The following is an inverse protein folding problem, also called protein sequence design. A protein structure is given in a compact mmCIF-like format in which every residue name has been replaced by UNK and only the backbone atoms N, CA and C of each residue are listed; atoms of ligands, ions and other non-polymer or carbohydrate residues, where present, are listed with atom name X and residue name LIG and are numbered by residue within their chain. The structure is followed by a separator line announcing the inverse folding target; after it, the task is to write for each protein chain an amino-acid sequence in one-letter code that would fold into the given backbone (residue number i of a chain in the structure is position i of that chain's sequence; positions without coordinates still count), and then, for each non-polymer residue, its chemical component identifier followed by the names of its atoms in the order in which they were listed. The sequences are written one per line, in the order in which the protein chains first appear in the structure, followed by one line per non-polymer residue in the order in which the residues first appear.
data_IF_796132217326
#
_entry.id   IF_796132217326
#
_cell.length_a   1.000
_cell.length_b   1.000
_cell.length_c   1.000
_cell.angle_alpha   90.00
_cell.angle_beta   90.00
_cell.angle_gamma   90.00
#
_symmetry.space_group_name_H-M   'P 1'
#
loop_
_entity.id
_entity.type
_entity.pdbx_description
1 polymer ?
#
# COMPACT_ATOMS: atom_id res chain seq x y z
N UNK A 1 2.60 -4.66 31.93
CA UNK A 1 2.99 -4.16 30.36
C UNK A 1 1.83 -5.02 29.45
N UNK A 2 0.95 -3.85 28.92
CA UNK A 2 0.36 -4.52 28.36
C UNK A 2 0.51 -4.32 26.89
N UNK A 3 0.25 -5.68 26.36
CA UNK A 3 0.17 -5.80 24.77
C UNK A 3 -1.13 -5.31 23.91
N UNK A 4 -1.36 -4.32 23.14
CA UNK A 4 -2.34 -3.60 22.59
C UNK A 4 -2.64 -4.89 22.13
N UNK A 5 -3.79 -5.22 21.63
CA UNK A 5 -4.95 -6.16 21.06
C UNK A 5 -4.51 -5.87 19.89
N UNK A 6 -4.33 -6.67 18.03
CA UNK A 6 -4.61 -6.26 17.08
C UNK A 6 -5.44 -4.93 16.82
N UNK A 7 -6.87 -5.59 17.07
CA UNK A 7 -7.76 -4.35 16.83
C UNK A 7 -7.99 -3.09 17.64
N UNK A 8 -7.14 -2.99 18.87
CA UNK A 8 -6.76 -1.73 19.59
C UNK A 8 -5.39 -1.00 18.50
N UNK A 9 -4.39 -1.70 17.90
CA UNK A 9 -3.58 -1.28 17.50
C UNK A 9 -4.19 -0.58 15.92
N UNK A 10 -5.52 -1.60 15.70
CA UNK A 10 -5.68 -1.23 13.98
C UNK A 10 -6.25 0.37 14.24
N UNK A 11 -7.13 -0.02 15.31
CA UNK A 11 -8.32 1.38 15.31
C UNK A 11 -6.90 2.44 15.86
N UNK A 12 -6.27 2.63 16.33
CA UNK A 12 -5.16 3.69 16.79
C UNK A 12 -4.53 4.27 15.13
N UNK A 13 -4.33 3.11 15.10
CA UNK A 13 -3.38 3.50 13.45
C UNK A 13 -4.49 4.20 12.06
N UNK A 14 -6.06 3.81 12.46
CA UNK A 14 -7.17 4.76 11.88
C UNK A 14 -7.43 5.82 12.28
N UNK A 15 -7.09 5.94 13.34
CA UNK A 15 -7.22 6.99 13.94
C UNK A 15 -6.01 8.02 13.53
N UNK A 16 -5.21 8.02 13.50
CA UNK A 16 -3.72 8.67 12.94
C UNK A 16 -3.83 9.08 11.63
N UNK A 17 -4.30 7.78 10.77
CA UNK A 17 -4.75 8.14 9.25
C UNK A 17 -5.61 9.31 9.28
N UNK A 18 -6.97 9.17 10.22
CA UNK A 18 -7.94 10.38 10.39
C UNK A 18 -7.15 11.20 10.10
N UNK A 19 -6.41 11.78 10.71
CA UNK A 19 -5.43 13.06 11.10
C UNK A 19 -4.77 13.93 9.81
N UNK A 20 -4.30 12.63 8.65
CA UNK A 20 -3.54 12.94 7.79
C UNK A 20 -4.59 14.25 6.86
N UNK A 21 -3.76 14.90 6.28
CA UNK A 21 -4.45 15.72 4.84
C UNK A 21 -5.31 14.70 3.67
N UNK A 22 -4.72 13.54 3.92
CA UNK A 22 -5.63 12.97 2.66
C UNK A 22 -7.45 12.44 3.32
N UNK A 23 -7.34 12.80 4.36
CA UNK A 23 -8.41 12.70 5.01
C UNK A 23 -9.51 14.00 5.30
N UNK A 24 -8.53 14.75 5.09
CA UNK A 24 -9.52 16.40 6.00
C UNK A 24 -11.03 15.99 5.74
N UNK A 25 -11.54 16.22 7.18
CA UNK A 25 -12.83 16.51 7.04
C UNK A 25 -13.84 15.06 6.93
N UNK A 26 -12.72 13.82 6.54
CA UNK A 26 -13.42 13.01 6.06
C UNK A 26 -12.62 11.46 7.17
N UNK A 27 -13.32 10.43 7.82
CA UNK A 27 -13.41 9.82 8.50
C UNK A 27 -12.51 8.43 8.30
N UNK A 28 -11.75 7.94 8.68
CA UNK A 28 -11.39 6.78 8.41
C UNK A 28 -11.36 5.93 9.03
N UNK A 29 -12.42 5.08 8.78
CA UNK A 29 -13.13 3.91 9.93
C UNK A 29 -12.85 2.63 9.80
N UNK A 30 -12.39 2.22 8.31
CA UNK A 30 -11.97 0.69 8.39
C UNK A 30 -11.62 0.67 7.06
N UNK A 31 -10.69 -0.29 6.70
CA UNK A 31 -9.91 -0.72 5.83
C UNK A 31 -10.73 -0.14 3.96
N UNK A 32 -11.99 0.17 3.92
CA UNK A 32 -12.34 0.42 2.67
C UNK A 32 -12.38 1.86 2.99
N UNK A 33 -12.55 3.14 4.21
CA UNK A 33 -12.35 4.58 4.06
C UNK A 33 -11.62 4.78 2.65
N UNK A 34 -12.22 5.83 2.22
CA UNK A 34 -11.41 6.57 0.92
C UNK A 34 -10.95 8.06 1.48
N UNK A 35 -9.80 8.13 1.48
CA UNK A 35 -9.35 9.83 1.35
C UNK A 35 -9.37 10.15 0.17
N UNK A 36 -9.90 11.74 0.29
CA UNK A 36 -10.33 12.55 -0.43
C UNK A 36 -10.03 12.78 -1.92
N UNK A 37 -8.43 12.22 -2.37
CA UNK A 37 -8.42 11.26 -3.78
C UNK A 37 -8.30 10.08 -4.46
N UNK A 38 -9.45 9.32 -3.32
CA UNK A 38 -9.44 8.02 -3.98
C UNK A 38 -8.82 6.82 -3.28
N UNK A 39 -7.95 7.21 -2.43
CA UNK A 39 -6.99 6.31 -1.31
C UNK A 39 -7.47 5.82 -0.42
N UNK A 40 -7.40 3.84 0.10
CA UNK A 40 -7.80 3.96 1.33
C UNK A 40 -6.65 3.42 2.28
N UNK A 41 -6.42 3.03 3.29
CA UNK A 41 -5.58 3.12 4.06
C UNK A 41 -4.20 2.29 3.87
N UNK A 42 -3.97 0.93 2.69
CA UNK A 42 -3.53 0.21 2.30
C UNK A 42 -2.47 0.88 1.24
N UNK A 43 -3.04 2.01 0.86
CA UNK A 43 -2.16 3.19 -0.17
C UNK A 43 -0.88 3.70 1.41
N UNK A 44 -1.92 4.38 1.93
CA UNK A 44 -1.26 5.02 2.92
C UNK A 44 0.51 4.27 3.14
N UNK A 45 -0.02 2.92 3.79
CA UNK A 45 0.77 2.20 4.68
C UNK A 45 1.91 1.86 3.37
N UNK A 46 1.83 1.51 2.34
CA UNK A 46 2.48 1.49 1.04
C UNK A 46 3.21 2.33 0.81
N UNK A 47 2.52 3.84 0.62
CA UNK A 47 3.56 4.81 0.67
C UNK A 47 4.53 5.24 1.77
N UNK A 48 3.98 4.88 3.00
CA UNK A 48 5.26 5.43 3.99
C UNK A 48 5.86 3.62 3.74
N UNK A 49 5.89 3.06 3.31
CA UNK A 49 6.81 1.89 3.54
C UNK A 49 7.03 1.33 4.75
N UNK A 50 6.04 1.04 5.36
CA UNK A 50 5.41 0.67 6.73
C UNK A 50 5.33 -0.58 6.54
N UNK A 51 5.90 -1.99 6.88
CA UNK A 51 5.37 -3.19 6.51
C UNK A 51 4.10 -3.86 7.86
N UNK A 52 5.10 -3.14 8.82
CA UNK A 52 3.75 -3.69 10.04
C UNK A 52 2.38 -2.85 10.22
N UNK A 53 2.50 -1.47 9.29
CA UNK A 53 1.23 -1.00 9.45
C UNK A 53 0.45 -1.89 7.93
N UNK A 54 1.25 -2.38 6.83
CA UNK A 54 0.59 -2.98 5.69
C UNK A 54 -0.03 -4.03 6.46
N UNK A 55 1.12 -4.96 6.85
CA UNK A 55 0.72 -6.61 7.89
C UNK A 55 -0.68 -5.94 8.48
N UNK A 56 -0.90 -4.87 9.45
CA UNK A 56 -1.90 -4.98 10.00
C UNK A 56 -3.43 -4.54 9.38
N UNK A 57 -3.31 -3.94 8.28
CA UNK A 57 -4.37 -3.66 7.85
C UNK A 57 -4.77 -4.79 6.55
N UNK A 58 -3.58 -5.52 6.21
CA UNK A 58 -4.23 -6.43 5.18
C UNK A 58 -4.78 -7.24 6.37
N UNK A 59 -4.33 -7.96 7.76
CA UNK A 59 -5.42 -8.62 8.49
C UNK A 59 -6.55 -8.13 8.76
N UNK A 60 -6.97 -7.18 8.39
CA UNK A 60 -7.91 -6.83 8.84
C UNK A 60 -9.31 -6.87 7.62
N UNK A 61 -8.68 -7.35 6.11
CA UNK A 61 -9.57 -7.53 5.44
C UNK A 61 -9.23 -6.64 4.29
N UNK A 62 -8.22 -5.79 4.24
CA UNK A 62 -8.04 -5.29 2.85
C UNK A 62 -7.80 -5.80 1.79
N UNK A 63 -8.52 -5.36 0.55
CA UNK A 63 -7.88 -5.91 -0.38
C UNK A 63 -6.51 -5.31 -1.13
N UNK A 64 -5.56 -6.27 -1.34
CA UNK A 64 -4.41 -5.77 -1.51
C UNK A 64 -3.83 -5.43 -2.92
N UNK A 65 -5.11 -5.86 -3.99
CA UNK A 65 -5.24 -4.85 -5.04
C UNK A 65 -6.40 -4.09 -5.55
N UNK A 66 -6.61 -3.10 -4.42
CA UNK A 66 -7.92 -2.26 -4.75
C UNK A 66 -6.56 -1.11 -5.18
N UNK A 67 -7.56 -0.60 -5.97
CA UNK A 67 -7.15 0.93 -6.68
C UNK A 67 -6.96 2.14 -6.00
N UNK A 68 -6.11 3.14 -5.69
CA UNK A 68 -6.69 4.32 -5.74
C UNK A 68 -6.23 5.60 -6.48
N UNK A 69 -5.47 6.88 -5.64
CA UNK A 69 -5.16 7.59 -6.92
C UNK A 69 -4.60 7.36 -8.16
N UNK A 70 -5.23 7.96 -8.74
CA UNK A 70 -4.54 7.49 -10.34
C UNK A 70 -4.38 6.03 -11.12
N UNK A 71 -5.34 5.53 -9.76
CA UNK A 71 -5.66 3.50 -10.43
C UNK A 71 -4.27 2.93 -9.72
N UNK A 72 -3.72 3.31 -8.69
CA UNK A 72 -2.15 3.15 -8.25
C UNK A 72 -2.97 2.19 -7.61
N UNK A 73 -1.88 0.80 -7.48
CA UNK A 73 -2.19 0.07 -6.20
C UNK A 73 -1.31 0.25 -5.03
N UNK A 74 -1.67 -0.80 -3.79
CA UNK A 74 -0.12 -0.24 -3.04
C UNK A 74 0.82 -0.82 -3.54
N UNK A 75 0.81 -1.35 -4.25
CA UNK A 75 2.58 -2.24 -5.17
C UNK A 75 3.35 -0.82 -5.94
N UNK A 76 2.43 -0.59 -6.71
CA UNK A 76 2.35 0.88 -7.30
C UNK A 76 3.36 2.34 -5.94
N UNK A 77 2.33 2.51 -5.30
CA UNK A 77 2.75 3.27 -4.18
C UNK A 77 3.84 3.05 -3.52
N UNK A 78 4.01 1.80 -2.87
CA UNK A 78 5.57 1.28 -2.76
C UNK A 78 6.78 1.62 -3.46
N UNK A 79 6.34 1.11 -5.21
CA UNK A 79 7.50 1.36 -6.07
C UNK A 79 7.75 2.77 -6.36
N UNK A 80 6.78 3.41 -6.35
CA UNK A 80 7.08 5.29 -6.54
C UNK A 80 7.82 5.88 -5.57
N UNK A 81 7.95 5.21 -4.77
CA UNK A 81 8.60 5.70 -3.18
C UNK A 81 10.18 5.03 -2.95
N UNK A 82 10.16 3.76 -3.94
CA UNK A 82 11.53 3.45 -3.52
C UNK A 82 11.44 2.30 -2.28
N UNK A 83 9.93 1.98 -1.72
CA UNK A 83 10.29 1.11 -0.71
C UNK A 83 9.99 -0.22 -1.15
N UNK A 84 11.88 -1.11 -1.07
CA UNK A 84 12.21 -2.51 -1.58
C UNK A 84 11.52 -3.56 -0.62
N UNK A 85 11.81 -3.02 0.64
CA UNK A 85 11.29 -4.25 1.68
C UNK A 85 9.71 -4.36 1.44
N UNK A 86 9.05 -3.34 1.25
CA UNK A 86 7.47 -3.10 1.56
C UNK A 86 7.09 -3.89 -0.10
N UNK A 87 7.55 -3.48 -1.26
CA UNK A 87 7.34 -4.17 -2.77
C UNK A 87 7.59 -5.75 -2.15
N UNK A 88 8.76 -6.34 -1.71
CA UNK A 88 9.20 -7.55 -1.69
C UNK A 88 7.87 -8.17 -0.82
N UNK A 89 7.41 -7.85 0.27
CA UNK A 89 6.52 -8.09 1.30
C UNK A 89 4.83 -8.35 0.74
N UNK A 90 5.22 -7.59 0.29
CA UNK A 90 3.30 -7.07 -0.74
C UNK A 90 3.60 -8.21 -2.03
N UNK A 91 4.34 -8.23 -2.81
CA UNK A 91 4.60 -9.66 -3.74
C UNK A 91 4.50 -10.90 -2.99
N UNK A 92 5.01 -11.03 -1.91
CA UNK A 92 4.77 -12.38 -0.72
C UNK A 92 3.57 -12.23 -0.39
N UNK A 93 2.74 -11.62 -0.37
CA UNK A 93 1.34 -11.30 0.10
C UNK A 93 0.45 -11.42 -1.28
N UNK A 94 1.02 -12.02 -2.35
CA UNK A 94 0.18 -12.03 -3.49
C UNK A 94 -0.61 -10.73 -4.31
N UNK A 95 0.72 -9.15 -4.04
CA UNK A 95 0.09 -8.57 -4.92
C UNK A 95 0.19 -9.36 -6.64
N UNK A 96 -0.76 -8.50 -7.31
CA UNK A 96 -0.51 -8.28 -8.91
C UNK A 96 0.85 -7.24 -9.27
N UNK A 97 1.84 -7.78 -9.98
CA UNK A 97 3.00 -7.42 -10.42
C UNK A 97 2.48 -6.61 -11.65
N UNK A 98 1.38 -6.91 -12.58
CA UNK A 98 0.40 -7.10 -13.60
C UNK A 98 -0.58 -5.44 -13.91
N UNK A 99 -1.00 -5.24 -12.84
CA UNK A 99 -2.02 -4.77 -12.26
C UNK A 99 -2.04 -3.39 -12.92
N UNK A 100 -2.66 -2.99 -13.87
CA UNK A 100 -2.23 -1.42 -14.59
C UNK A 100 -3.14 -0.35 -14.03
N UNK A 101 -2.07 0.73 -13.67
CA UNK A 101 -2.83 2.21 -13.24
C UNK A 101 -3.43 2.84 -14.38
N UNK A 102 -3.96 3.95 -14.49
CA UNK A 102 -4.68 4.52 -15.02
C UNK A 102 -4.21 5.76 -16.46
N UNK A 103 -2.53 5.26 -16.13
CA UNK A 103 -1.68 5.46 -17.37
C UNK A 103 -1.63 4.03 -18.64
N UNK A 104 -1.92 3.37 -17.68
CA UNK A 104 -1.67 1.66 -18.11
C UNK A 104 -0.38 1.66 -18.03
N UNK A 105 -0.07 1.54 -16.86
CA UNK A 105 1.58 0.95 -16.31
C UNK A 105 1.54 0.44 -15.31
N UNK A 106 1.84 -0.95 -15.11
CA UNK A 106 2.22 -1.58 -14.32
C UNK A 106 3.05 -1.50 -13.07
N UNK A 107 3.07 -2.24 -12.04
CA UNK A 107 3.90 -1.97 -10.97
C UNK A 107 5.92 -2.20 -11.35
N UNK A 108 5.81 -3.41 -12.24
CA UNK A 108 7.06 -3.66 -12.98
C UNK A 108 7.98 -2.85 -13.74
N UNK A 109 6.77 -1.99 -14.58
CA UNK A 109 6.89 -1.07 -15.53
C UNK A 109 6.96 0.15 -14.81
N UNK A 110 6.70 0.57 -13.89
CA UNK A 110 6.82 1.94 -13.75
C UNK A 110 8.34 1.41 -12.58
N UNK A 111 8.52 0.23 -11.95
CA UNK A 111 9.87 0.89 -11.20
C UNK A 111 11.00 0.67 -12.81
N UNK A 112 11.13 0.20 -14.31
CA UNK A 112 11.51 0.72 -14.81
C UNK A 112 12.12 2.06 -15.87
N UNK A 113 10.82 3.07 -15.28
CA UNK A 113 10.48 4.32 -15.65
C UNK A 113 11.47 5.30 -14.96
N UNK A 114 11.13 4.42 -13.52
CA UNK A 114 12.04 5.13 -12.06
C UNK A 114 13.81 4.83 -12.41
N UNK A 115 13.51 3.83 -12.74
CA UNK A 115 15.37 2.90 -13.01
C UNK A 115 15.71 2.85 -11.55
N UNK A 116 14.59 2.13 -10.98
CA UNK A 116 14.57 1.32 -9.95
C UNK A 116 15.32 -0.12 -9.78
N UNK A 117 16.50 -0.38 -9.84
CA UNK A 117 17.35 -1.55 -10.41
C UNK A 117 17.03 -2.27 -9.33
N UNK A 118 17.64 -2.27 -8.35
CA UNK A 118 16.65 -3.02 -7.08
C UNK A 118 15.59 -3.56 -6.62
N UNK A 119 14.53 -3.00 -7.47
CA UNK A 119 12.81 -2.87 -6.95
C UNK A 119 12.92 -4.13 -8.53
N UNK A 120 13.17 -3.41 -9.50
CA UNK A 120 12.76 -4.27 -10.50
C UNK A 120 13.10 -5.66 -10.76
N UNK A 121 14.72 -5.98 -9.83
CA UNK A 121 14.86 -7.07 -10.03
C UNK A 121 14.21 -8.05 -8.70
N UNK A 122 13.28 -7.53 -7.73
CA UNK A 122 12.26 -8.23 -6.71
C UNK A 122 11.58 -9.01 -8.25
N UNK A 123 10.80 -7.98 -9.06
CA UNK A 123 9.78 -8.31 -9.81
C UNK A 123 10.08 -9.70 -10.77
N UNK A 124 11.24 -9.22 -11.45
CA UNK A 124 11.86 -10.90 -11.74
C UNK A 124 12.30 -11.68 -11.46
N UNK A 125 12.62 -12.06 -9.98
CA UNK A 125 12.65 -12.91 -9.17
C UNK A 125 11.44 -14.04 -8.99
N UNK A 126 10.56 -12.47 -8.97
CA UNK A 126 8.76 -13.22 -8.90
C UNK A 126 8.64 -13.84 -10.14
N UNK A 127 9.09 -13.68 -11.33
CA UNK A 127 8.26 -14.20 -12.32
C UNK A 127 9.00 -15.51 -12.80
N UNK A 128 9.79 -16.17 -11.82
CA UNK A 128 10.29 -17.71 -12.31
C UNK A 128 9.35 -18.67 -11.82
#
# INVERSE_FOLDING_TARGET
VSNATNQEKFSLLLAEYSALPEFSGLECADVNSLGLFGDRPIHIAATRGDIDEIQLILGHGADINCKGEHGYTALHDAVEQGHSAAVEYLLNQGADPESLNDDGVSPAELAKLLDEGEILHLFERGAS
#
